data_IF_129480199232
#
_entry.id   IF_129480199232
#
_cell.length_a   1.000
_cell.length_b   1.000
_cell.length_c   1.000
_cell.angle_alpha   90.00
_cell.angle_beta   90.00
_cell.angle_gamma   90.00
#
_symmetry.space_group_name_H-M   'P 1'
#
loop_
_entity.id
_entity.type
_entity.pdbx_description
1 polymer ?
#
# COMPACT_ATOMS: atom_id res chain seq x y z
N UNK A 1 -1.89 47.82 17.93
CA UNK A 1 -3.08 48.86 17.28
C UNK A 1 -2.87 49.25 16.31
N UNK A 2 -3.89 48.86 15.45
CA UNK A 2 -4.70 47.94 15.18
C UNK A 2 -4.55 46.96 13.69
N UNK A 3 -5.41 46.12 13.44
CA UNK A 3 -5.27 45.88 12.01
C UNK A 3 -6.37 46.31 11.22
N UNK A 4 -6.40 45.95 9.79
CA UNK A 4 -7.57 45.80 9.36
C UNK A 4 -7.57 44.95 8.75
N UNK A 5 -8.90 43.52 8.90
CA UNK A 5 -9.71 42.63 8.62
C UNK A 5 -10.05 43.17 7.16
N UNK A 6 -10.52 42.15 6.18
CA UNK A 6 -11.26 41.61 5.89
C UNK A 6 -10.88 40.32 4.24
N UNK A 7 -10.84 39.10 5.05
CA UNK A 7 -12.12 37.95 4.46
C UNK A 7 -12.59 38.14 2.81
N UNK A 8 -12.00 36.96 2.15
CA UNK A 8 -13.17 36.11 1.99
C UNK A 8 -12.33 35.16 1.23
N UNK A 9 -12.65 33.99 0.87
CA UNK A 9 -12.53 32.92 0.42
C UNK A 9 -11.50 31.82 1.27
N UNK A 10 -12.29 31.32 2.42
CA UNK A 10 -11.69 29.92 3.00
C UNK A 10 -13.32 29.38 2.73
N UNK A 11 -12.86 28.45 1.45
CA UNK A 11 -13.49 26.83 1.60
C UNK A 11 -13.17 26.53 0.26
N UNK A 12 -13.51 25.12 0.29
CA UNK A 12 -13.01 23.89 -0.42
C UNK A 12 -11.16 23.61 -0.11
N UNK A 13 -10.97 22.96 0.46
CA UNK A 13 -11.23 21.28 -0.19
C UNK A 13 -11.51 20.47 1.41
N UNK A 14 -12.47 19.69 1.65
CA UNK A 14 -12.57 18.15 2.72
C UNK A 14 -12.15 17.29 1.44
N UNK A 15 -11.24 16.29 1.60
CA UNK A 15 -11.46 14.97 0.84
C UNK A 15 -12.30 14.10 0.91
N UNK A 16 -12.81 13.76 -0.41
CA UNK A 16 -14.31 13.27 -0.78
C UNK A 16 -14.34 12.31 0.14
N UNK A 17 -15.37 11.82 0.64
CA UNK A 17 -15.76 10.56 1.26
C UNK A 17 -15.47 9.37 0.60
N UNK A 18 -14.55 8.73 1.35
CA UNK A 18 -14.26 7.17 1.05
C UNK A 18 -15.80 6.11 0.46
N UNK A 19 -15.81 6.48 -0.40
CA UNK A 19 -17.03 5.21 -1.69
C UNK A 19 -16.47 3.70 -1.18
N UNK A 20 -17.02 3.29 -0.04
CA UNK A 20 -17.14 2.14 0.01
C UNK A 20 -18.75 1.59 -0.40
N UNK A 21 -19.26 0.63 -0.84
CA UNK A 21 -20.44 0.62 -1.20
C UNK A 21 -20.72 -0.55 0.00
N UNK A 22 -21.72 0.09 0.66
CA UNK A 22 -22.34 -0.77 2.40
C UNK A 22 -23.40 -1.87 1.97
N UNK A 23 -22.97 -2.44 0.92
CA UNK A 23 -23.66 -3.84 0.08
C UNK A 23 -22.76 -5.24 0.79
N UNK A 24 -21.97 -5.79 1.62
CA UNK A 24 -21.42 -6.85 2.07
C UNK A 24 -23.33 -7.84 3.12
N UNK A 25 -23.40 -8.17 1.67
CA UNK A 25 -24.46 -9.19 2.17
C UNK A 25 -24.23 -10.24 2.90
N UNK A 26 -24.49 -9.81 4.36
CA UNK A 26 -24.53 -11.65 5.60
C UNK A 26 -25.38 -12.02 5.38
N UNK A 27 -25.43 -13.36 4.72
CA UNK A 27 -26.31 -14.19 4.71
C UNK A 27 -26.79 -14.75 6.10
N UNK A 28 -27.89 -15.03 6.93
CA UNK A 28 -28.14 -15.23 8.40
C UNK A 28 -28.49 -16.46 8.23
N UNK A 29 -27.72 -17.20 9.48
CA UNK A 29 -27.80 -18.52 9.62
C UNK A 29 -29.27 -18.76 10.25
N UNK A 30 -29.82 -20.28 10.12
CA UNK A 30 -31.30 -20.61 10.37
C UNK A 30 -31.32 -20.85 11.85
N UNK A 31 -32.92 -20.64 12.49
CA UNK A 31 -32.61 -21.16 14.12
C UNK A 31 -32.91 -23.06 14.04
N UNK A 32 -32.55 -23.50 15.37
CA UNK A 32 -33.08 -24.57 15.78
C UNK A 32 -31.86 -25.41 16.69
N UNK A 33 -31.82 -25.31 17.70
CA UNK A 33 -33.40 -26.07 18.42
C UNK A 33 -32.35 -26.73 19.97
N UNK A 34 -32.79 -26.01 21.58
CA UNK A 34 -32.24 -26.23 22.91
C UNK A 34 -32.85 -27.56 23.28
N UNK A 35 -31.85 -28.42 23.74
CA UNK A 35 -31.89 -29.25 25.17
C UNK A 35 -30.22 -30.03 25.26
N UNK A 36 -29.70 -29.63 26.47
CA UNK A 36 -30.41 -30.64 27.77
C UNK A 36 -29.57 -30.10 28.96
N UNK A 37 -30.45 -29.63 30.06
CA UNK A 37 -29.63 -29.77 31.35
C UNK A 37 -29.30 -31.26 32.38
N UNK A 38 -27.75 -30.88 32.72
CA UNK A 38 -27.98 -31.94 33.97
C UNK A 38 -27.03 -30.92 35.24
N UNK A 39 -27.95 -30.97 36.33
CA UNK A 39 -27.31 -30.05 37.84
C UNK A 39 -26.87 -31.80 37.87
N UNK A 40 -25.79 -32.00 38.90
CA UNK A 40 -25.84 -31.76 40.32
C UNK A 40 -24.80 -31.50 40.72
N UNK A 41 -25.40 -31.48 42.09
CA UNK A 41 -24.72 -30.58 43.46
C UNK A 41 -24.16 -31.49 44.62
N UNK A 42 -22.74 -31.67 44.89
CA UNK A 42 -22.74 -31.89 47.15
C UNK A 42 -21.21 -31.11 46.66
N UNK A 43 -20.87 -30.24 48.13
CA UNK A 43 -19.99 -29.95 48.95
C UNK A 43 -19.23 -31.88 49.41
N UNK A 44 -18.08 -31.58 49.50
CA UNK A 44 -17.23 -32.10 50.47
C UNK A 44 -15.95 -31.39 50.69
N UNK A 45 -15.56 -30.95 52.53
CA UNK A 45 -14.68 -30.16 53.47
C UNK A 45 -13.84 -31.24 53.26
N UNK A 46 -12.20 -30.79 53.25
CA UNK A 46 -11.78 -31.12 54.48
C UNK A 46 -9.91 -31.35 54.03
N UNK A 47 -9.66 -30.44 54.82
CA UNK A 47 -7.88 -30.84 55.70
C UNK A 47 -6.21 -30.58 54.39
N UNK A 48 -5.76 -29.54 55.24
CA UNK A 48 -4.46 -29.23 55.94
C UNK A 48 -3.65 -29.20 55.01
N UNK A 49 -2.92 -28.26 54.45
CA UNK A 49 -1.23 -28.08 55.19
C UNK A 49 -1.32 -26.65 54.77
N UNK A 50 -1.36 -26.07 56.20
CA UNK A 50 -0.51 -24.73 56.84
C UNK A 50 1.28 -24.43 56.08
N UNK A 51 1.77 -23.87 54.92
CA UNK A 51 3.32 -23.17 54.85
C UNK A 51 2.58 -21.82 54.74
N UNK A 52 3.58 -21.43 55.69
CA UNK A 52 4.12 -20.25 56.05
C UNK A 52 4.55 -19.59 54.57
N UNK A 53 3.47 -18.42 53.92
CA UNK A 53 4.06 -17.60 53.09
C UNK A 53 3.59 -16.12 52.81
N UNK A 54 5.11 -15.61 53.67
CA UNK A 54 5.06 -14.11 53.40
C UNK A 54 4.47 -13.90 52.66
N UNK A 55 3.59 -13.18 52.05
CA UNK A 55 3.01 -11.89 50.97
C UNK A 55 4.30 -10.94 50.65
N UNK A 56 5.13 -11.59 49.70
CA UNK A 56 5.77 -10.37 49.01
C UNK A 56 5.17 -9.16 48.21
N UNK A 57 5.18 -7.48 49.01
CA UNK A 57 4.37 -6.95 48.46
C UNK A 57 4.33 -7.03 46.91
N UNK A 58 3.33 -7.63 46.18
CA UNK A 58 3.12 -7.14 45.09
C UNK A 58 3.22 -5.66 44.01
N UNK A 59 4.69 -5.46 43.94
CA UNK A 59 5.03 -3.63 43.63
C UNK A 59 3.71 -3.66 42.25
N UNK A 60 2.66 -2.36 42.74
CA UNK A 60 1.62 -2.00 41.75
C UNK A 60 2.15 -2.29 39.86
N UNK A 61 1.51 -2.85 39.16
CA UNK A 61 1.45 -2.75 38.30
C UNK A 61 1.82 -2.20 37.57
N UNK A 62 3.63 -2.17 36.00
CA UNK A 62 3.44 -1.34 35.39
C UNK A 62 2.53 -1.46 34.36
N UNK A 63 1.57 -0.42 33.96
CA UNK A 63 0.95 0.19 32.68
C UNK A 63 0.49 -0.88 31.93
N UNK A 64 -0.22 -1.87 31.67
CA UNK A 64 -1.05 -2.71 30.79
C UNK A 64 -0.55 -1.60 29.57
N UNK A 65 0.46 -2.39 28.71
CA UNK A 65 0.15 -2.05 27.22
C UNK A 65 -0.85 -2.26 26.81
N UNK A 66 -1.84 -0.75 25.87
CA UNK A 66 -2.51 -1.46 24.94
C UNK A 66 -2.70 -3.01 24.71
N UNK A 67 -3.83 -3.73 23.77
CA UNK A 67 -4.30 -4.43 23.47
C UNK A 67 -3.53 -4.52 22.02
N UNK A 68 -2.77 -5.31 22.12
CA UNK A 68 -2.30 -5.25 20.29
C UNK A 68 -2.50 -6.42 19.42
N UNK A 69 -3.23 -5.51 18.35
CA UNK A 69 -3.48 -6.89 17.34
C UNK A 69 -2.24 -6.99 16.05
N UNK A 70 -2.06 -7.76 15.64
CA UNK A 70 -0.91 -8.17 14.13
C UNK A 70 -1.51 -8.25 13.59
N UNK A 71 -1.12 -7.94 11.74
CA UNK A 71 -1.19 -8.92 10.92
C UNK A 71 0.09 -8.98 9.95
N UNK A 72 -0.07 -9.73 9.46
CA UNK A 72 1.69 -9.81 9.28
C UNK A 72 1.60 -10.64 7.18
N UNK A 73 2.49 -10.13 6.64
CA UNK A 73 2.34 -10.32 5.38
C UNK A 73 3.49 -9.76 4.81
N UNK A 74 3.70 -9.77 3.18
CA UNK A 74 4.27 -8.95 2.08
C UNK A 74 3.78 -7.47 1.65
N UNK A 75 2.69 -7.51 2.05
CA UNK A 75 1.66 -6.37 1.61
C UNK A 75 2.15 -5.43 0.70
N UNK A 76 2.60 -6.46 -0.56
CA UNK A 76 3.16 -5.70 -2.17
C UNK A 76 1.71 -5.11 -1.97
N UNK A 77 2.31 -3.97 -2.97
CA UNK A 77 0.74 -3.31 -3.27
C UNK A 77 0.09 -3.20 -1.89
N UNK A 78 -0.53 -3.29 -1.26
CA UNK A 78 -0.93 -2.98 -0.10
C UNK A 78 -2.35 -2.71 -0.65
N UNK A 79 -3.47 -4.18 -1.21
CA UNK A 79 -4.89 -3.95 -2.55
C UNK A 79 -5.98 -4.53 -0.98
N UNK A 80 -7.15 -4.21 -1.72
CA UNK A 80 -8.14 -4.07 -0.92
C UNK A 80 -8.03 -5.64 -0.14
N UNK A 81 -7.61 -6.55 0.00
CA UNK A 81 -7.25 -7.51 0.61
C UNK A 81 -6.25 -7.69 2.07
N UNK A 82 -5.55 -6.54 1.34
CA UNK A 82 -4.48 -6.21 2.57
C UNK A 82 -5.19 -5.27 3.88
N UNK A 83 -6.24 -4.32 3.20
CA UNK A 83 -6.98 -3.70 3.66
C UNK A 83 -8.37 -3.94 4.32
N UNK A 84 -8.66 -5.59 4.35
CA UNK A 84 -9.37 -5.83 5.09
C UNK A 84 -8.75 -6.46 6.24
N UNK A 85 -7.47 -6.95 6.03
CA UNK A 85 -6.57 -7.44 7.83
C UNK A 85 -6.35 -6.19 8.44
N UNK A 86 -5.55 -5.30 7.88
CA UNK A 86 -5.59 -4.14 8.68
C UNK A 86 -6.83 -3.53 9.36
N UNK A 87 -7.96 -3.97 8.86
CA UNK A 87 -9.19 -3.45 9.24
C UNK A 87 -9.57 -4.49 10.47
N UNK A 88 -9.81 -6.30 9.98
CA UNK A 88 -10.02 -7.03 11.41
C UNK A 88 -9.41 -6.49 12.42
N UNK A 89 -7.65 -6.62 12.16
CA UNK A 89 -6.49 -5.95 13.13
C UNK A 89 -7.08 -4.92 13.95
N UNK A 90 -7.84 -4.31 13.39
CA UNK A 90 -8.28 -2.78 14.12
C UNK A 90 -9.79 -3.03 14.93
N UNK A 91 -10.41 -3.81 14.41
CA UNK A 91 -11.60 -3.90 15.10
C UNK A 91 -11.87 -4.85 16.27
N UNK A 92 -10.31 -5.44 16.24
CA UNK A 92 -10.41 -7.21 17.24
C UNK A 92 -9.89 -5.66 18.56
N UNK A 93 -9.10 -4.65 18.22
CA UNK A 93 -8.74 -4.08 19.21
C UNK A 93 -9.25 -2.78 19.89
N UNK A 94 -10.01 -2.57 18.93
CA UNK A 94 -10.77 -1.06 19.13
C UNK A 94 -9.81 0.20 18.63
N UNK A 95 -10.42 1.13 19.12
CA UNK A 95 -9.72 2.63 19.02
C UNK A 95 -8.40 2.94 19.95
N UNK A 96 -8.80 2.26 21.32
CA UNK A 96 -7.86 2.31 22.36
C UNK A 96 -6.27 1.46 21.91
N UNK A 97 -6.51 0.19 21.41
CA UNK A 97 -6.07 -0.75 21.08
C UNK A 97 -4.54 -0.26 19.87
N UNK A 98 -3.57 -1.02 19.78
CA UNK A 98 -2.69 -1.13 19.15
C UNK A 98 -2.92 -2.21 17.97
N UNK A 99 -2.56 -1.78 16.71
CA UNK A 99 -2.76 -2.05 15.43
C UNK A 99 -1.20 -2.01 14.85
N UNK A 100 -0.58 -3.19 15.02
CA UNK A 100 0.76 -3.26 14.10
C UNK A 100 0.64 -4.09 12.67
N UNK A 101 1.72 -3.55 11.91
CA UNK A 101 1.38 -4.26 10.28
C UNK A 101 3.05 -4.50 10.65
N UNK A 102 3.22 -5.96 10.28
CA UNK A 102 4.52 -6.66 10.33
C UNK A 102 4.44 -6.95 8.83
N UNK A 103 5.59 -6.06 7.77
CA UNK A 103 5.91 -6.52 7.25
C UNK A 103 7.00 -6.75 6.25
N UNK A 104 7.22 -7.74 5.59
CA UNK A 104 8.51 -8.48 5.34
C UNK A 104 9.00 -7.26 3.77
N UNK A 105 10.47 -7.21 4.45
CA UNK A 105 11.31 -6.80 3.39
C UNK A 105 12.99 -7.11 3.47
N UNK A 106 13.70 -6.95 1.91
CA UNK A 106 12.81 -7.39 1.36
C UNK A 106 12.23 -8.60 1.05
N UNK A 107 11.42 -8.63 -0.12
CA UNK A 107 10.45 -9.78 -0.23
C UNK A 107 11.04 -11.08 0.20
N UNK A 108 10.39 -11.97 0.80
CA UNK A 108 10.86 -13.15 0.96
C UNK A 108 11.26 -13.95 -0.25
N UNK A 109 10.84 -13.76 -1.71
CA UNK A 109 11.36 -14.05 -2.68
C UNK A 109 12.46 -13.92 -3.54
N UNK A 110 12.78 -12.68 -3.07
CA UNK A 110 13.69 -11.79 -2.81
C UNK A 110 15.42 -12.39 -2.58
N UNK A 111 15.14 -13.14 -1.42
CA UNK A 111 15.98 -13.83 -0.54
C UNK A 111 16.25 -15.07 -1.36
N UNK A 112 14.87 -15.74 -1.47
CA UNK A 112 14.67 -17.42 -1.79
C UNK A 112 14.70 -17.95 -3.62
N UNK A 113 14.72 -16.59 -3.85
CA UNK A 113 14.60 -17.25 -5.60
C UNK A 113 14.62 -15.20 -6.62
N UNK A 114 16.18 -14.84 -6.13
CA UNK A 114 16.44 -13.55 -6.59
C UNK A 114 15.64 -13.18 -8.17
N UNK A 115 16.30 -14.37 -8.87
CA UNK A 115 16.47 -14.48 -10.21
C UNK A 115 14.54 -14.35 -10.62
N UNK A 116 13.82 -15.29 -9.72
CA UNK A 116 11.79 -15.61 -10.22
C UNK A 116 11.39 -14.72 -9.22
N UNK A 117 12.05 -13.39 -8.60
CA UNK A 117 11.13 -12.47 -7.50
C UNK A 117 10.37 -11.60 -8.75
N UNK A 118 8.89 -11.76 -8.49
CA UNK A 118 8.17 -10.41 -9.10
C UNK A 118 8.57 -8.78 -8.46
N UNK A 119 8.44 -8.17 -9.66
CA UNK A 119 8.68 -6.87 -9.78
C UNK A 119 7.75 -6.24 -8.64
N UNK A 120 8.70 -5.16 -7.68
CA UNK A 120 7.59 -4.92 -6.54
C UNK A 120 7.05 -3.62 -7.05
N UNK A 121 5.32 -3.91 -6.30
CA UNK A 121 4.47 -3.05 -6.63
C UNK A 121 4.76 -1.94 -6.01
N UNK A 122 5.39 -1.51 -4.95
CA UNK A 122 5.27 -0.66 -4.05
C UNK A 122 7.00 -1.03 -3.46
N UNK A 123 7.34 0.02 -2.83
CA UNK A 123 8.61 0.35 -1.89
C UNK A 123 7.77 0.19 -1.01
N UNK A 124 9.35 -0.07 0.47
CA UNK A 124 8.73 -0.06 1.76
C UNK A 124 7.76 1.69 1.95
N UNK A 125 8.35 2.39 1.93
CA UNK A 125 7.94 3.55 2.46
C UNK A 125 6.39 3.64 2.03
N UNK A 126 6.28 3.64 0.56
CA UNK A 126 4.89 3.74 -0.06
C UNK A 126 4.35 2.39 0.75
N UNK A 127 4.23 0.76 1.20
CA UNK A 127 3.54 0.30 1.81
C UNK A 127 2.94 0.95 3.19
N UNK A 128 4.14 1.21 3.98
CA UNK A 128 4.04 1.53 5.51
C UNK A 128 2.87 2.91 5.37
N UNK A 129 3.17 3.97 4.43
CA UNK A 129 1.91 5.35 4.06
C UNK A 129 0.67 4.50 3.72
N UNK A 130 0.33 3.28 2.87
CA UNK A 130 -0.81 2.94 2.63
C UNK A 130 -1.33 2.33 4.03
N UNK A 131 -0.23 1.20 4.76
CA UNK A 131 -1.12 0.27 6.36
C UNK A 131 -1.45 1.49 7.08
N UNK A 132 -0.40 2.66 7.35
CA UNK A 132 -1.18 3.25 8.04
C UNK A 132 -2.36 4.37 8.18
N UNK A 133 -2.63 5.04 6.69
CA UNK A 133 -3.62 5.40 6.33
C UNK A 133 -5.05 3.92 6.03
N UNK A 134 -4.43 2.70 5.96
CA UNK A 134 -5.47 1.98 6.46
C UNK A 134 -5.66 2.03 8.09
N UNK A 135 -5.54 2.24 9.17
CA UNK A 135 -5.53 2.68 10.39
C UNK A 135 -4.94 1.57 11.03
N UNK A 136 -3.57 0.97 10.27
CA UNK A 136 -2.56 0.75 11.31
C UNK A 136 -2.08 1.89 12.40
N UNK A 137 -1.43 1.65 13.30
CA UNK A 137 -0.71 2.50 14.30
C UNK A 137 0.35 2.40 14.12
N UNK A 138 1.60 1.28 13.71
CA UNK A 138 3.02 1.27 13.12
C UNK A 138 2.85 0.37 12.24
N UNK A 139 3.86 0.14 11.46
CA UNK A 139 4.33 -0.88 10.09
C UNK A 139 5.78 -0.51 10.32
N UNK A 140 6.14 -2.29 10.89
CA UNK A 140 7.58 -2.72 11.18
C UNK A 140 7.96 -3.29 10.19
N UNK A 141 9.46 -3.13 9.80
CA UNK A 141 10.19 -4.42 9.07
C UNK A 141 10.11 -5.82 9.25
N UNK A 142 9.52 -6.60 8.69
CA UNK A 142 10.53 -7.72 9.39
C UNK A 142 11.68 -8.28 8.49
N UNK A 143 12.62 -7.52 8.54
CA UNK A 143 14.20 -7.49 8.23
C UNK A 143 14.33 -9.28 7.82
N UNK A 144 13.79 -9.43 6.34
CA UNK A 144 13.87 -10.67 5.55
C UNK A 144 15.36 -11.48 5.34
N UNK A 145 15.69 -11.83 6.01
CA UNK A 145 17.40 -12.79 5.70
C UNK A 145 17.04 -14.09 5.81
N UNK A 146 17.98 -14.62 5.68
CA UNK A 146 18.09 -16.61 5.49
C UNK A 146 17.97 -16.89 7.39
N UNK A 147 18.04 -16.41 7.95
CA UNK A 147 17.61 -16.68 9.75
C UNK A 147 16.04 -16.42 9.80
N UNK A 148 15.93 -15.44 9.31
CA UNK A 148 14.28 -15.60 9.45
C UNK A 148 13.61 -16.24 8.94
N UNK A 149 13.99 -16.56 7.82
CA UNK A 149 13.10 -17.91 6.61
C UNK A 149 13.53 -19.32 7.05
N UNK A 150 14.45 -19.26 7.86
CA UNK A 150 14.98 -20.65 8.31
C UNK A 150 14.32 -21.01 9.76
N UNK A 151 13.52 -20.19 10.13
CA UNK A 151 12.94 -20.63 11.46
C UNK A 151 11.97 -21.62 11.60
N UNK A 152 11.37 -22.42 12.60
CA UNK A 152 10.26 -22.89 11.96
C UNK A 152 9.33 -22.49 12.55
N UNK A 153 7.77 -22.60 11.70
CA UNK A 153 6.59 -21.88 12.32
C UNK A 153 6.51 -21.66 13.18
N UNK A 154 6.74 -22.43 14.57
CA UNK A 154 6.54 -22.21 16.44
C UNK A 154 7.58 -21.16 16.75
N UNK A 155 9.05 -21.09 16.05
CA UNK A 155 9.96 -20.08 16.29
C UNK A 155 9.38 -18.72 16.12
N UNK A 156 8.68 -18.88 14.53
CA UNK A 156 8.55 -17.35 14.31
C UNK A 156 7.70 -16.93 14.95
N UNK A 157 6.48 -17.40 15.14
CA UNK A 157 5.13 -16.79 16.14
C UNK A 157 5.84 -16.57 17.11
N UNK A 158 6.55 -17.56 18.40
CA UNK A 158 7.05 -16.96 19.30
C UNK A 158 7.80 -16.21 19.53
N UNK A 159 8.75 -15.77 18.61
CA UNK A 159 9.82 -14.73 18.10
C UNK A 159 8.23 -13.63 18.16
N UNK A 160 6.94 -13.55 17.28
CA UNK A 160 6.73 -11.96 17.20
C UNK A 160 5.44 -11.97 18.77
N UNK A 161 5.27 -13.06 19.74
CA UNK A 161 4.46 -13.42 20.54
C UNK A 161 5.42 -12.64 21.77
N UNK A 162 6.30 -12.88 21.96
CA UNK A 162 8.02 -12.71 23.03
C UNK A 162 8.04 -11.08 22.71
N UNK A 163 7.55 -10.20 21.98
CA UNK A 163 8.23 -9.05 21.05
C UNK A 163 6.77 -8.26 21.38
N UNK A 164 5.92 -8.64 20.92
CA UNK A 164 4.54 -7.71 20.83
C UNK A 164 3.38 -8.28 21.67
N UNK A 165 3.72 -9.06 22.71
CA UNK A 165 2.36 -9.31 23.41
C UNK A 165 1.38 -9.90 22.77
N UNK A 166 0.71 -9.81 21.73
CA UNK A 166 -0.25 -9.84 20.87
C UNK A 166 -1.66 -10.38 21.11
N UNK A 167 -2.94 -9.84 21.56
CA UNK A 167 -4.15 -10.27 22.03
C UNK A 167 -4.99 -11.18 20.63
N UNK A 168 -4.44 -10.73 19.44
CA UNK A 168 -4.67 -11.33 18.12
C UNK A 168 -3.98 -11.20 17.30
N UNK A 169 -3.67 -12.42 16.15
CA UNK A 169 -2.76 -12.15 14.60
C UNK A 169 -4.30 -12.51 14.17
N UNK A 170 -3.88 -11.60 12.93
CA UNK A 170 -4.81 -11.12 11.54
C UNK A 170 -3.95 -11.94 10.23
N UNK A 171 -4.70 -12.64 9.61
CA UNK A 171 -3.87 -13.10 8.59
C UNK A 171 -4.46 -13.70 7.09
N UNK A 172 -4.65 -13.75 6.32
CA UNK A 172 -5.25 -14.40 5.31
C UNK A 172 -5.34 -15.78 5.14
N UNK A 173 -6.54 -16.52 4.80
CA UNK A 173 -6.57 -17.68 4.53
C UNK A 173 -5.35 -18.57 4.03
N UNK A 174 -4.88 -17.79 2.79
CA UNK A 174 -3.56 -18.23 2.35
C UNK A 174 -2.05 -17.74 2.72
N UNK A 175 -2.01 -17.50 3.84
CA UNK A 175 -0.90 -17.32 4.81
C UNK A 175 -0.39 -18.55 4.96
N UNK A 176 1.11 -18.19 4.77
CA UNK A 176 2.34 -19.49 5.05
C UNK A 176 3.35 -18.73 5.71
N UNK A 177 3.62 -19.43 6.74
CA UNK A 177 4.87 -19.20 7.28
C UNK A 177 5.77 -20.07 8.01
N UNK A 178 7.34 -19.80 8.35
CA UNK A 178 8.04 -20.64 9.10
C UNK A 178 8.44 -21.43 7.52
N UNK A 179 9.79 -22.10 7.72
CA UNK A 179 10.87 -22.88 6.66
C UNK A 179 10.22 -23.42 5.90
N UNK A 180 10.21 -23.24 4.68
CA UNK A 180 9.58 -23.91 3.52
C UNK A 180 8.12 -24.20 3.52
N UNK A 181 7.48 -22.65 3.97
CA UNK A 181 5.84 -22.71 4.45
C UNK A 181 5.61 -23.49 4.93
N UNK A 182 5.65 -24.46 5.73
CA UNK A 182 5.46 -25.64 6.93
C UNK A 182 3.91 -25.20 7.78
N UNK A 183 4.13 -23.69 8.05
CA UNK A 183 3.20 -23.27 8.73
C UNK A 183 1.71 -22.67 7.65
N UNK A 184 0.57 -22.67 8.03
CA UNK A 184 -0.73 -22.58 8.31
C UNK A 184 -1.81 -22.04 9.33
N UNK A 185 -2.70 -21.56 8.53
CA UNK A 185 -3.93 -21.54 9.74
C UNK A 185 -3.97 -22.40 10.31
N UNK A 186 -4.51 -23.89 10.43
CA UNK A 186 -4.48 -24.88 11.32
C UNK A 186 -3.19 -24.81 12.40
N UNK A 187 -1.97 -24.42 11.90
CA UNK A 187 -1.16 -24.60 12.83
C UNK A 187 -0.98 -23.56 14.24
N UNK A 188 -1.17 -21.99 12.90
CA UNK A 188 -1.32 -20.56 13.74
C UNK A 188 -2.67 -20.59 15.11
N UNK A 189 -3.70 -21.32 14.43
CA UNK A 189 -4.37 -21.87 15.93
C UNK A 189 -4.15 -22.71 16.52
N UNK A 190 -3.56 -23.35 16.50
CA UNK A 190 -2.97 -24.41 17.81
C UNK A 190 -2.15 -23.52 18.38
N UNK A 191 -0.95 -23.12 17.86
CA UNK A 191 -0.07 -22.11 18.66
C UNK A 191 -0.93 -21.01 19.50
N UNK A 192 -1.62 -20.52 18.65
CA UNK A 192 -2.41 -19.64 19.64
C UNK A 192 -2.89 -19.65 20.97
N UNK A 193 -3.85 -21.19 20.82
CA UNK A 193 -4.02 -21.76 21.89
C UNK A 193 -3.59 -21.81 22.75
N UNK A 194 -2.07 -22.12 22.58
CA UNK A 194 -0.95 -22.76 23.34
C UNK A 194 -0.27 -21.51 23.81
N UNK A 195 -0.06 -20.61 23.16
CA UNK A 195 0.97 -19.16 23.37
C UNK A 195 -0.01 -18.07 23.87
N UNK A 196 -1.67 -18.04 23.90
CA UNK A 196 -2.86 -17.36 24.51
C UNK A 196 -3.06 -15.91 23.53
N UNK A 197 -2.82 -16.34 22.41
CA UNK A 197 -3.72 -15.56 21.59
C UNK A 197 -4.65 -15.95 21.06
N UNK A 198 -5.58 -15.15 20.20
CA UNK A 198 -6.64 -15.21 19.09
C UNK A 198 -5.94 -14.98 17.40
N UNK A 199 -6.24 -16.52 17.05
CA UNK A 199 -6.09 -16.34 15.27
C UNK A 199 -7.21 -16.46 14.84
N UNK A 200 -7.40 -14.96 13.97
CA UNK A 200 -8.09 -14.50 13.33
C UNK A 200 -8.15 -14.43 11.69
N UNK A 201 -8.65 -15.90 10.53
CA UNK A 201 -8.36 -15.92 9.25
C UNK A 201 -9.47 -15.06 8.86
N UNK A 202 -8.88 -13.72 7.96
CA UNK A 202 -10.24 -12.93 7.23
C UNK A 202 -9.73 -13.38 5.76
N UNK A 203 -11.07 -13.94 5.27
CA UNK A 203 -11.26 -14.46 3.87
C UNK A 203 -11.04 -13.45 2.91
N UNK A 204 -10.43 -13.85 1.73
CA UNK A 204 -10.08 -13.66 0.59
C UNK A 204 -10.94 -12.37 0.07
N UNK A 205 -10.64 -11.03 -0.34
CA UNK A 205 -11.37 -9.90 -1.00
C UNK A 205 -12.33 -9.81 -2.70
N UNK A 206 -13.24 -10.42 -3.22
CA UNK A 206 -13.28 -10.25 -4.34
C UNK A 206 -13.90 -9.18 -5.34
N UNK A 207 -13.40 -8.82 -6.44
CA UNK A 207 -13.50 -7.15 -7.03
C UNK A 207 -14.20 -7.41 -8.11
N UNK A 208 -14.86 -6.46 -8.62
CA UNK A 208 -15.59 -6.67 -9.72
C UNK A 208 -14.94 -5.07 -10.36
N UNK A 209 -14.37 -5.85 -11.93
CA UNK A 209 -13.62 -5.24 -12.87
C UNK A 209 -14.56 -4.23 -14.05
N UNK A 210 -14.00 -3.25 -14.72
CA UNK A 210 -14.92 -2.75 -15.71
C UNK A 210 -15.20 -3.87 -16.68
N UNK A 211 -14.87 -4.86 -16.72
CA UNK A 211 -15.55 -6.07 -17.76
C UNK A 211 -16.89 -6.68 -16.70
N UNK A 212 -16.62 -6.65 -16.33
CA UNK A 212 -17.78 -7.06 -14.81
C UNK A 212 -17.57 -8.56 -14.72
N UNK A 213 -16.55 -8.71 -14.78
CA UNK A 213 -15.52 -9.63 -13.81
C UNK A 213 -15.14 -9.64 -12.71
N UNK A 214 -15.69 -10.84 -12.03
CA UNK A 214 -15.27 -10.74 -10.62
C UNK A 214 -14.32 -11.69 -10.26
N UNK A 215 -13.45 -11.05 -9.89
CA UNK A 215 -11.80 -11.76 -9.63
C UNK A 215 -11.52 -11.04 -8.09
N UNK A 216 -10.61 -12.30 -7.89
CA UNK A 216 -9.75 -12.31 -6.51
C UNK A 216 -8.81 -10.91 -6.42
N UNK A 217 -8.54 -10.25 -5.56
CA UNK A 217 -8.07 -9.05 -4.81
C UNK A 217 -6.61 -9.89 -4.73
N UNK A 218 -5.19 -9.66 -5.51
CA UNK A 218 -3.94 -10.34 -5.45
C UNK A 218 -3.19 -9.48 -5.68
N UNK A 219 -1.67 -9.47 -5.08
CA UNK A 219 -0.95 -8.31 -5.67
C UNK A 219 -0.08 -9.32 -7.07
N UNK A 220 -0.46 -10.66 -7.31
CA UNK A 220 -0.19 -11.23 -8.89
C UNK A 220 -1.30 -10.50 -9.38
N UNK A 221 -2.35 -10.32 -9.44
CA UNK A 221 -3.76 -9.70 -10.75
C UNK A 221 -3.08 -8.23 -10.97
N UNK A 222 -2.66 -7.74 -9.63
CA UNK A 222 -2.03 -5.92 -10.00
C UNK A 222 -0.95 -5.98 -10.79
N UNK A 223 0.04 -6.98 -11.03
CA UNK A 223 1.01 -6.83 -11.58
C UNK A 223 0.39 -7.31 -13.00
N UNK A 224 -0.31 -8.19 -13.31
CA UNK A 224 -0.96 -8.39 -14.65
C UNK A 224 -1.76 -7.43 -14.86
N UNK A 225 -1.96 -6.74 -14.12
CA UNK A 225 -3.35 -5.36 -15.05
C UNK A 225 -2.24 -4.32 -15.28
N UNK A 226 -1.47 -4.47 -14.47
CA UNK A 226 -0.57 -3.15 -14.56
C UNK A 226 0.11 -3.46 -15.99
N UNK A 227 1.01 -4.72 -16.41
CA UNK A 227 1.38 -5.14 -17.45
C UNK A 227 0.79 -5.41 -18.92
N UNK A 228 -1.09 -5.26 -18.56
CA UNK A 228 -2.13 -5.21 -19.98
C UNK A 228 -2.28 -3.62 -20.09
N UNK A 229 -1.86 -2.29 -19.15
CA UNK A 229 -2.00 -1.00 -19.31
C UNK A 229 -3.50 -0.96 -18.42
N UNK A 230 -4.54 -1.92 -17.99
CA UNK A 230 -5.56 -1.92 -17.54
C UNK A 230 -5.72 -1.17 -15.69
N UNK A 231 -4.49 0.03 -16.20
CA UNK A 231 -4.89 1.13 -14.94
C UNK A 231 -5.97 0.85 -13.84
N UNK A 232 -7.23 0.91 -14.06
CA UNK A 232 -8.45 1.46 -13.64
C UNK A 232 -8.90 0.44 -12.75
N UNK A 233 -8.72 -0.92 -13.85
CA UNK A 233 -9.16 -2.57 -13.16
C UNK A 233 -7.80 -2.35 -11.69
N UNK A 234 -7.03 -2.05 -12.06
CA UNK A 234 -5.58 -2.17 -10.88
C UNK A 234 -5.58 -1.43 -9.74
N UNK A 235 -6.33 -0.25 -10.21
CA UNK A 235 -6.94 1.22 -9.16
C UNK A 235 -7.91 0.17 -8.51
N UNK A 236 -9.08 -0.23 -9.00
CA UNK A 236 -10.07 -1.15 -8.35
C UNK A 236 -9.27 -2.57 -7.40
N UNK A 237 -8.89 -2.82 -7.98
CA UNK A 237 -7.97 -4.15 -7.03
C UNK A 237 -7.09 -3.39 -5.78
N UNK A 238 -6.39 -2.45 -5.87
CA UNK A 238 -5.83 -1.41 -4.96
C UNK A 238 -6.68 -1.07 -3.97
N UNK A 239 -7.82 -0.10 -4.28
CA UNK A 239 -8.38 0.94 -3.81
C UNK A 239 -8.58 2.10 -3.84
N UNK A 240 -7.30 2.52 -5.15
CA UNK A 240 -6.78 3.71 -4.74
C UNK A 240 -5.96 3.39 -6.31
N UNK A 241 -5.42 4.84 -7.21
CA UNK A 241 -4.44 5.00 -8.23
C UNK A 241 -3.27 4.31 -7.52
N UNK A 242 -2.65 3.57 -8.99
CA UNK A 242 -1.39 2.95 -8.65
C UNK A 242 -0.45 4.26 -8.86
N UNK A 243 0.11 3.89 -7.76
CA UNK A 243 1.37 5.20 -7.43
C UNK A 243 2.53 4.37 -7.73
N UNK A 244 3.66 4.85 -8.90
CA UNK A 244 4.69 4.71 -9.05
C UNK A 244 5.58 5.60 -8.44
N UNK A 245 6.64 4.94 -7.77
CA UNK A 245 7.82 5.76 -7.23
C UNK A 245 9.20 5.79 -7.93
N UNK A 246 9.76 6.65 -7.66
CA UNK A 246 11.44 6.74 -8.58
C UNK A 246 11.88 7.89 -7.89
N UNK A 247 13.25 8.20 -8.88
CA UNK A 247 13.82 9.41 -8.53
C UNK A 247 13.67 10.07 -10.21
N UNK A 248 14.01 11.62 -9.81
CA UNK A 248 14.14 12.29 -10.75
C UNK A 248 15.80 12.60 -11.47
N UNK A 249 15.88 11.71 -12.51
CA UNK A 249 17.27 11.72 -13.30
C UNK A 249 17.67 12.73 -14.18
N UNK A 250 18.75 12.15 -15.07
CA UNK A 250 18.92 13.66 -15.94
C UNK A 250 18.97 12.47 -17.14
N UNK A 251 17.59 13.34 -18.44
CA UNK A 251 17.52 12.62 -19.04
C UNK A 251 18.55 12.93 -20.38
N UNK A 252 17.62 12.69 -21.70
CA UNK A 252 18.14 13.03 -22.94
C UNK A 252 17.91 14.93 -23.13
N UNK A 253 16.95 15.57 -22.29
CA UNK A 253 16.75 16.75 -22.46
C UNK A 253 15.68 17.08 -23.83
N UNK A 254 15.39 16.41 -24.77
CA UNK A 254 14.88 16.29 -26.19
C UNK A 254 13.50 17.44 -26.11
N UNK A 255 12.16 16.92 -24.95
CA UNK A 255 11.43 17.67 -24.25
C UNK A 255 11.62 19.50 -24.75
N UNK A 256 12.61 19.57 -24.04
CA UNK A 256 13.37 21.00 -24.02
C UNK A 256 12.94 22.02 -24.96
N UNK A 257 13.59 21.10 -26.20
CA UNK A 257 13.71 21.45 -27.44
C UNK A 257 12.64 22.04 -28.63
N UNK A 258 11.58 20.90 -28.07
CA UNK A 258 10.33 21.46 -28.56
C UNK A 258 9.15 21.81 -27.52
N UNK A 259 9.13 22.40 -26.20
CA UNK A 259 8.70 23.60 -25.76
C UNK A 259 7.60 22.29 -24.62
N UNK A 260 7.95 21.29 -24.10
CA UNK A 260 7.40 20.36 -23.41
C UNK A 260 8.53 19.57 -22.55
N UNK A 261 9.31 20.56 -21.71
CA UNK A 261 9.97 20.17 -20.68
C UNK A 261 9.69 18.83 -19.49
N UNK A 262 10.38 17.48 -19.17
CA UNK A 262 9.57 16.32 -18.89
C UNK A 262 10.97 16.00 -17.72
N UNK A 263 10.44 16.04 -16.40
CA UNK A 263 11.27 15.15 -15.68
C UNK A 263 11.46 13.64 -15.80
N UNK A 264 12.48 12.90 -16.21
CA UNK A 264 12.63 11.74 -16.46
C UNK A 264 12.83 10.86 -14.94
N UNK A 265 12.41 9.87 -14.74
CA UNK A 265 11.93 9.19 -13.82
C UNK A 265 12.71 7.58 -13.93
N UNK A 266 13.62 7.34 -12.83
CA UNK A 266 14.48 6.33 -12.65
C UNK A 266 13.11 5.40 -11.28
N UNK A 267 12.48 4.15 -12.13
CA UNK A 267 11.60 3.49 -11.26
C UNK A 267 12.14 2.63 -9.97
N UNK A 268 11.56 2.60 -8.80
CA UNK A 268 11.80 2.38 -7.48
C UNK A 268 10.80 0.74 -7.78
N UNK A 269 9.80 0.65 -8.54
CA UNK A 269 8.79 -0.04 -8.50
C UNK A 269 8.29 -0.30 -10.03
N UNK A 270 7.22 -1.34 -10.28
CA UNK A 270 6.69 -1.83 -11.34
C UNK A 270 6.31 -0.54 -12.15
N UNK A 271 7.06 -1.24 -13.65
CA UNK A 271 6.57 0.21 -14.63
C UNK A 271 5.14 -0.20 -15.05
N UNK A 272 4.37 0.22 -15.31
CA UNK A 272 2.81 -0.37 -16.05
C UNK A 272 3.36 -0.45 -17.43
N UNK A 273 2.26 -0.66 -18.81
CA UNK A 273 2.21 -1.11 -19.80
C UNK A 273 2.73 0.37 -20.43
N UNK A 274 2.77 -0.12 -21.54
CA UNK A 274 3.69 1.14 -22.27
C UNK A 274 2.69 2.39 -23.06
N UNK A 275 2.29 3.40 -23.00
CA UNK A 275 1.69 4.58 -23.07
C UNK A 275 1.71 5.41 -22.53
N UNK A 276 0.74 6.62 -22.94
CA UNK A 276 0.44 8.31 -21.96
C UNK A 276 -0.50 8.13 -20.79
N UNK A 277 -0.33 8.20 -19.94
CA UNK A 277 -1.45 8.61 -18.58
C UNK A 277 -1.50 9.47 -18.41
N UNK A 278 -2.87 9.91 -17.69
CA UNK A 278 -3.18 10.88 -17.02
C UNK A 278 -2.75 10.75 -15.63
N UNK A 279 -2.18 12.08 -14.45
CA UNK A 279 -1.64 11.36 -13.01
C UNK A 279 -1.28 12.27 -12.51
N UNK A 280 -1.03 12.18 -11.60
CA UNK A 280 -1.08 12.92 -10.48
C UNK A 280 0.57 12.87 -9.70
N UNK A 281 1.50 14.17 -9.90
CA UNK A 281 2.64 13.75 -9.70
C UNK A 281 3.20 14.37 -7.90
N UNK A 282 3.23 13.42 -6.92
CA UNK A 282 3.67 14.16 -5.81
C UNK A 282 5.34 14.34 -5.40
N UNK A 283 5.66 15.85 -5.58
CA UNK A 283 7.15 16.32 -5.21
C UNK A 283 7.79 15.85 -3.92
N UNK A 284 8.96 15.95 -3.61
CA UNK A 284 9.57 15.21 -2.08
C UNK A 284 9.48 16.54 -1.10
N UNK A 285 8.87 17.75 -1.97
CA UNK A 285 8.49 18.67 -0.44
C UNK A 285 6.88 18.59 -0.03
N UNK A 286 6.57 17.53 -0.99
CA UNK A 286 4.58 16.78 -0.89
C UNK A 286 3.25 18.02 -1.69
N UNK A 287 4.24 18.81 -2.39
CA UNK A 287 3.47 19.23 -3.38
C UNK A 287 2.62 18.55 -4.50
N UNK A 288 1.75 18.63 -4.82
CA UNK A 288 1.18 17.99 -5.89
C UNK A 288 1.11 18.62 -7.23
N UNK A 289 0.78 17.49 -8.05
CA UNK A 289 0.97 18.61 -10.01
C UNK A 289 0.25 17.66 -10.46
N UNK A 290 -1.00 18.72 -11.32
CA UNK A 290 -1.53 17.07 -12.77
C UNK A 290 0.10 16.95 -14.01
N UNK A 291 -0.62 15.84 -14.02
CA UNK A 291 1.00 15.39 -15.18
C UNK A 291 0.47 14.67 -15.61
N UNK A 292 1.14 14.99 -17.48
CA UNK A 292 1.08 13.92 -18.22
C UNK A 292 2.37 12.80 -18.32
N UNK A 293 2.04 11.73 -18.34
CA UNK A 293 2.99 10.78 -17.94
C UNK A 293 3.79 10.01 -19.28
N UNK A 294 4.35 9.94 -19.74
CA UNK A 294 4.79 9.05 -20.65
C UNK A 294 5.36 7.54 -20.35
N UNK A 295 5.32 6.33 -20.40
CA UNK A 295 5.96 4.85 -20.10
C UNK A 295 6.45 4.83 -21.46
N UNK A 296 7.76 4.79 -21.41
CA UNK A 296 8.33 4.31 -23.02
C UNK A 296 9.30 2.93 -22.88
N UNK A 297 10.15 2.78 -24.44
CA UNK A 297 11.25 2.02 -24.37
C UNK A 297 12.49 3.05 -25.08
N UNK A 298 13.88 2.60 -24.21
CA UNK A 298 14.78 3.28 -25.16
C UNK A 298 15.96 1.63 -25.33
N UNK A 299 15.85 1.45 -26.74
CA UNK A 299 16.69 0.81 -27.34
C UNK A 299 18.17 1.30 -26.84
N UNK A 300 18.74 0.79 -25.81
CA UNK A 300 20.34 0.63 -25.66
C UNK A 300 21.37 -0.16 -26.55
N UNK A 301 22.11 -0.43 -26.44
CA UNK A 301 23.25 -1.15 -26.62
C UNK A 301 23.65 -2.17 -26.02
N UNK A 302 22.74 -2.63 -24.61
CA UNK A 302 22.63 -3.43 -23.56
C UNK A 302 21.21 -4.15 -23.71
N UNK A 303 20.60 -3.41 -24.62
CA UNK A 303 18.89 -3.91 -24.47
C UNK A 303 18.41 -2.97 -24.53
N UNK A 304 16.61 -3.27 -23.54
CA UNK A 304 15.79 -2.13 -23.73
C UNK A 304 15.01 -1.86 -22.33
N UNK A 305 15.68 -0.49 -22.19
CA UNK A 305 15.37 0.12 -20.77
C UNK A 305 14.00 0.58 -20.74
N UNK A 306 13.46 0.75 -19.97
CA UNK A 306 12.03 1.41 -19.55
C UNK A 306 12.27 2.47 -19.40
N UNK A 307 11.62 3.69 -19.85
CA UNK A 307 12.00 5.03 -19.44
C UNK A 307 10.68 5.56 -19.04
N UNK A 308 10.35 6.44 -18.02
CA UNK A 308 8.91 6.85 -17.48
C UNK A 308 9.25 8.25 -17.33
N UNK A 309 8.78 9.67 -18.13
CA UNK A 309 9.03 10.74 -18.50
C UNK A 309 7.66 11.28 -17.81
N UNK A 310 7.76 12.91 -17.00
CA UNK A 310 6.29 13.03 -16.74
C UNK A 310 6.62 14.54 -16.94
N UNK A 311 5.41 15.03 -17.19
CA UNK A 311 5.31 16.57 -17.35
C UNK A 311 4.39 17.18 -16.93
N UNK A 312 4.86 17.76 -15.77
CA UNK A 312 4.26 18.70 -14.28
C UNK A 312 3.29 19.99 -15.16
N UNK A 313 2.29 19.95 -14.80
CA UNK A 313 0.91 20.90 -15.35
C UNK A 313 1.02 21.94 -14.58
N UNK A 314 0.76 23.36 -14.64
CA UNK A 314 0.90 24.41 -13.89
C UNK A 314 1.54 24.45 -12.44
N UNK A 315 2.32 24.13 -12.86
CA UNK A 315 4.10 24.78 -11.61
C UNK A 315 4.57 25.72 -11.99
N UNK A 316 4.63 26.79 -11.20
CA UNK A 316 5.66 27.97 -11.58
C UNK A 316 6.66 27.33 -11.74
N UNK A 317 7.68 27.40 -13.00
CA UNK A 317 8.74 27.61 -13.41
C UNK A 317 9.78 28.75 -12.52
N UNK A 318 11.03 28.66 -12.07
CA UNK A 318 11.57 29.57 -11.76
C UNK A 318 11.81 30.88 -12.55
N UNK A 319 11.86 30.68 -13.90
CA UNK A 319 11.64 31.88 -15.06
C UNK A 319 10.45 31.89 -15.65
N UNK A 320 9.47 33.29 -15.52
CA UNK A 320 8.09 33.99 -16.10
C UNK A 320 9.50 34.44 -17.34
N UNK A 321 8.97 33.68 -18.42
CA UNK A 321 9.56 33.89 -19.46
C UNK A 321 9.07 33.40 -20.63
N UNK A 322 8.29 34.09 -21.83
CA UNK A 322 7.61 33.47 -23.11
C UNK A 322 8.57 32.41 -23.84
N UNK A 323 9.76 32.11 -23.83
CA UNK A 323 10.74 31.11 -24.40
C UNK A 323 10.76 29.74 -24.38
N UNK A 324 9.58 29.39 -24.57
CA UNK A 324 9.59 27.74 -24.87
C UNK A 324 10.93 26.85 -24.73
N UNK A 325 11.63 26.95 -24.05
CA UNK A 325 12.59 25.99 -24.84
C UNK A 325 13.78 25.24 -23.41
N UNK A 326 13.69 25.54 -22.19
CA UNK A 326 14.17 25.23 -21.09
C UNK A 326 13.69 24.96 -20.05
N UNK A 327 13.41 23.29 -19.56
CA UNK A 327 13.30 22.94 -18.53
C UNK A 327 13.61 24.47 -17.44
N UNK A 328 12.69 24.81 -16.29
CA UNK A 328 13.38 25.72 -15.03
C UNK A 328 13.19 24.70 -13.92
N UNK A 329 14.14 24.80 -13.57
CA UNK A 329 14.33 24.01 -12.15
C UNK A 329 12.45 24.47 -11.84
N UNK A 330 11.98 23.66 -10.98
CA UNK A 330 10.91 23.70 -9.97
C UNK A 330 11.13 24.29 -8.66
N UNK A 331 11.05 25.56 -8.74
CA UNK A 331 11.25 26.67 -7.26
C UNK A 331 11.14 25.93 -5.94
N UNK A 332 12.10 25.80 -5.47
CA UNK A 332 12.33 24.78 -4.08
C UNK A 332 12.79 23.66 -4.15
N UNK A 333 13.04 23.53 -5.41
CA UNK A 333 13.64 21.18 -5.57
C UNK A 333 14.86 21.90 -6.40
N UNK A 334 16.15 20.73 -6.17
CA UNK A 334 16.78 20.25 -6.93
C UNK A 334 16.69 20.19 -8.18
N UNK A 335 17.55 20.35 -9.27
CA UNK A 335 17.48 20.00 -10.74
C UNK A 335 17.13 18.11 -10.93
N UNK A 336 17.74 17.54 -10.36
CA UNK A 336 17.68 15.92 -9.89
C UNK A 336 18.12 15.44 -8.86
N UNK A 337 17.55 14.20 -8.48
CA UNK A 337 18.08 13.58 -7.51
C UNK A 337 16.89 13.06 -5.91
N UNK A 338 16.03 14.12 -6.79
CA UNK A 338 14.78 13.91 -5.52
C UNK A 338 14.25 12.50 -5.53
N UNK A 339 13.35 12.32 -4.76
CA UNK A 339 12.28 11.52 -4.87
C UNK A 339 10.51 11.71 -5.44
N UNK A 340 10.29 11.25 -6.14
CA UNK A 340 8.83 11.63 -6.66
C UNK A 340 8.23 10.73 -6.76
N UNK A 341 6.34 10.81 -6.45
CA UNK A 341 5.58 9.95 -6.75
C UNK A 341 4.34 10.07 -7.68
N UNK A 342 4.56 9.15 -8.85
CA UNK A 342 3.52 9.31 -9.89
C UNK A 342 1.72 8.68 -9.70
N UNK A 343 1.06 9.26 -9.18
CA UNK A 343 -0.66 8.64 -8.93
C UNK A 343 -0.81 7.86 -10.47
N UNK A 344 -1.11 7.46 -11.08
CA UNK A 344 -1.37 7.04 -12.69
C UNK A 344 -3.24 6.84 -12.04
N UNK A 345 -3.59 8.14 -13.36
CA UNK A 345 -5.22 8.29 -12.94
C UNK A 345 -5.62 7.55 -14.07
N UNK A 346 -5.49 7.91 -15.47
CA UNK A 346 -6.53 7.74 -16.53
C UNK A 346 -5.37 7.28 -17.78
N UNK A 347 -5.46 6.25 -18.41
CA UNK A 347 -5.17 5.83 -19.95
C UNK A 347 -5.20 6.67 -21.05
N UNK A 348 -4.70 7.49 -21.36
CA UNK A 348 -4.75 8.44 -22.65
C UNK A 348 -4.59 7.58 -23.93
N UNK A 349 -2.89 7.01 -24.07
CA UNK A 349 -3.14 6.25 -25.81
C UNK A 349 -2.01 5.50 -25.35
N UNK A 350 -1.65 5.03 -26.37
CA UNK A 350 -0.56 4.01 -27.01
C UNK A 350 0.78 4.88 -27.31
N UNK A 351 2.01 4.41 -27.20
CA UNK A 351 3.21 4.96 -27.88
C UNK A 351 2.83 5.22 -28.86
N UNK A 352 3.09 6.44 -29.71
CA UNK A 352 3.42 6.26 -31.33
C UNK A 352 4.59 6.98 -31.82
N UNK A 353 4.92 6.72 -33.07
CA UNK A 353 6.18 7.59 -33.67
C UNK A 353 5.54 8.49 -34.51
N UNK A 354 6.64 9.59 -34.39
CA UNK A 354 6.06 11.22 -35.31
C UNK A 354 7.24 11.07 -36.12
N UNK A 355 6.55 11.50 -37.53
CA UNK A 355 7.27 11.90 -38.55
C UNK A 355 8.10 12.75 -38.46
N UNK A 356 7.85 14.24 -37.68
CA UNK A 356 8.20 15.18 -37.80
C UNK A 356 7.50 15.78 -36.42
N UNK A 357 8.72 16.62 -35.99
CA UNK A 357 8.76 17.29 -34.57
C UNK A 357 7.15 17.84 -34.41
N UNK A 358 6.78 18.80 -35.12
CA UNK A 358 5.42 19.11 -35.58
C UNK A 358 4.60 18.60 -35.03
N UNK A 359 4.50 17.24 -35.57
CA UNK A 359 3.18 16.30 -35.19
C UNK A 359 3.48 16.32 -34.15
N UNK A 360 4.86 16.12 -33.46
CA UNK A 360 5.12 15.37 -31.94
C UNK A 360 4.48 16.51 -30.62
N UNK A 361 4.67 17.91 -31.54
CA UNK A 361 4.07 19.11 -30.65
C UNK A 361 3.01 19.01 -30.18
N UNK A 362 2.01 18.87 -31.77
CA UNK A 362 0.73 18.56 -31.93
C UNK A 362 -0.03 17.87 -30.77
N UNK A 363 0.75 16.49 -30.88
CA UNK A 363 0.27 15.27 -29.92
C UNK A 363 0.42 15.90 -28.75
N UNK A 364 1.32 16.03 -28.24
CA UNK A 364 2.08 16.42 -26.99
C UNK A 364 0.77 17.45 -26.17
N UNK A 365 0.69 18.40 -27.14
CA UNK A 365 -0.57 19.38 -26.64
C UNK A 365 -2.05 18.92 -26.40
N UNK A 366 -2.22 18.03 -27.57
CA UNK A 366 -3.67 17.24 -27.28
C UNK A 366 -3.27 15.94 -25.88
N UNK A 367 -2.69 15.92 -25.74
CA UNK A 367 -2.17 15.06 -24.22
C UNK A 367 -2.16 15.31 -23.10
N UNK A 368 -1.84 16.88 -22.92
CA UNK A 368 -1.72 18.04 -21.76
C UNK A 368 -3.55 18.30 -21.90
N UNK A 369 -4.00 18.61 -22.49
CA UNK A 369 -5.26 18.56 -22.74
C UNK A 369 -6.39 17.87 -22.03
N UNK A 370 -6.16 16.69 -22.41
CA UNK A 370 -6.47 15.20 -22.13
C UNK A 370 -6.83 15.08 -20.99
N UNK A 371 -4.94 15.37 -20.08
CA UNK A 371 -5.04 14.87 -18.85
C UNK A 371 -5.43 15.82 -17.86
N UNK A 372 -5.60 16.91 -18.11
CA UNK A 372 -6.64 17.76 -17.74
C UNK A 372 -7.89 17.33 -17.27
N UNK A 373 -8.24 16.97 -18.80
CA UNK A 373 -10.02 16.55 -18.87
C UNK A 373 -10.14 15.14 -17.48
N UNK A 374 -9.00 14.32 -18.17
CA UNK A 374 -9.65 12.89 -17.17
C UNK A 374 -9.22 13.37 -15.47
N UNK A 375 -8.27 14.09 -15.38
CA UNK A 375 -8.25 15.08 -14.12
C UNK A 375 -9.37 15.16 -13.03
N UNK A 376 -9.79 16.16 -13.99
CA UNK A 376 -11.18 17.17 -13.36
C UNK A 376 -12.24 15.68 -13.55
N UNK A 377 -12.41 14.96 -14.29
CA UNK A 377 -13.83 14.18 -14.33
C UNK A 377 -13.27 12.95 -12.96
N UNK A 378 -12.28 13.02 -12.53
CA UNK A 378 -12.14 12.25 -11.34
C UNK A 378 -11.86 12.81 -10.05
N UNK A 379 -11.83 14.41 -9.74
CA UNK A 379 -12.10 14.87 -8.52
C UNK A 379 -13.17 14.97 -8.14
#
# INVERSE_FOLDING_TARGET
MPVPENSTVARLLRPPNSFIPDNLSIRPDPPGNPRQQWRHRTDDTAHRSRLDRTPHPRLPWPVTSPPTAITIGSFDGVHVGHAALVRAARERVGPAGRCVALAFDPHPREILSPDAAPPRLTTFDQRRRFLLDLGADEVLRLETDRQLLGLSAEAFVRHVVDEFAPVAIVEGDDFRFGRARQGGSDSLERLASVMGFESIVVREVDIELADQSIVRASSTLIRWLLEHGRIDDAARVLGRPYELSGTVVRGDRRGRSIGFPTANIDPASMTPARGVYAGIATLSDGREAPAAINVGRRPTFRGVETRVEAHLLGLPTSYGSESAATWAPIEGLDEYGWPIGLRLVAWLRDEVRFGSIDELRAQLARDVERAREALMECA
#
